data_IF_353275026853
#
_entry.id   IF_353275026853
#
_cell.length_a   1.000
_cell.length_b   1.000
_cell.length_c   1.000
_cell.angle_alpha   90.00
_cell.angle_beta   90.00
_cell.angle_gamma   90.00
#
_symmetry.space_group_name_H-M   'P 1'
#
loop_
_entity.id
_entity.type
_entity.pdbx_description
1 polymer ?
#
# COMPACT_ATOMS: atom_id res chain seq x y z
N UNK A 1 -9.53 -22.86 20.28
CA UNK A 1 -8.25 -22.10 19.70
C UNK A 1 -7.49 -22.82 18.79
N UNK A 2 -8.28 -22.49 17.87
CA UNK A 2 -7.60 -22.47 16.33
C UNK A 2 -6.60 -21.56 16.53
N UNK A 3 -5.42 -21.76 16.28
CA UNK A 3 -3.82 -21.21 15.88
C UNK A 3 -4.05 -20.09 14.99
N UNK A 4 -3.87 -19.16 15.97
CA UNK A 4 -3.49 -18.14 14.46
C UNK A 4 -2.09 -17.77 13.69
N UNK A 5 -1.52 -19.03 13.82
CA UNK A 5 -0.64 -19.63 13.13
C UNK A 5 -1.29 -20.27 11.51
N UNK A 6 -2.30 -20.24 11.50
CA UNK A 6 -3.21 -20.80 10.27
C UNK A 6 -3.54 -19.39 10.00
N UNK A 7 -3.58 -18.32 10.08
CA UNK A 7 -4.28 -17.13 9.34
C UNK A 7 -2.99 -16.41 8.79
N UNK A 8 -1.84 -16.43 9.77
CA UNK A 8 -1.10 -15.59 9.25
C UNK A 8 -0.09 -16.51 7.80
N UNK A 9 -0.56 -17.68 7.86
CA UNK A 9 0.25 -19.16 6.81
C UNK A 9 -0.53 -18.69 5.67
N UNK A 10 -1.63 -18.25 5.18
CA UNK A 10 -2.97 -17.73 4.15
C UNK A 10 -2.86 -16.71 4.06
N UNK A 11 -2.30 -15.86 4.05
CA UNK A 11 -2.09 -14.49 3.51
C UNK A 11 -0.84 -13.54 2.45
N UNK A 12 0.52 -14.73 2.85
CA UNK A 12 1.40 -14.51 2.50
C UNK A 12 2.31 -15.80 1.23
N UNK A 13 2.27 -15.16 0.10
CA UNK A 13 2.70 -15.94 -1.10
C UNK A 13 3.73 -15.78 -0.74
N UNK A 14 5.37 -16.62 -0.26
CA UNK A 14 6.68 -16.36 -0.02
C UNK A 14 7.02 -17.39 1.34
N UNK A 15 5.83 -17.92 1.80
CA UNK A 15 5.73 -18.85 3.25
C UNK A 15 7.52 -19.55 3.54
N UNK A 16 8.37 -19.72 2.57
CA UNK A 16 9.54 -20.60 2.29
C UNK A 16 10.59 -19.48 2.98
N UNK A 17 10.49 -18.22 2.55
CA UNK A 17 11.38 -17.19 3.33
C UNK A 17 11.45 -16.70 4.83
N UNK A 18 10.03 -16.76 4.95
CA UNK A 18 9.60 -16.62 6.60
C UNK A 18 9.75 -17.66 7.08
N UNK A 19 9.38 -19.07 6.77
CA UNK A 19 10.13 -20.26 8.22
C UNK A 19 11.05 -20.27 8.58
N UNK A 20 12.33 -19.52 7.29
CA UNK A 20 13.53 -19.37 8.22
C UNK A 20 13.81 -18.76 9.42
N UNK A 21 12.72 -17.32 9.35
CA UNK A 21 12.74 -16.41 10.48
C UNK A 21 12.03 -16.98 11.75
N UNK A 22 11.16 -17.43 11.65
CA UNK A 22 9.84 -17.83 12.70
C UNK A 22 10.60 -18.93 13.83
N UNK A 23 11.79 -19.40 13.51
CA UNK A 23 12.05 -20.13 14.85
C UNK A 23 12.87 -19.58 16.26
N UNK A 24 12.49 -18.24 16.24
CA UNK A 24 12.81 -17.49 17.21
C UNK A 24 12.74 -16.08 17.76
N UNK A 25 11.44 -15.67 17.03
CA UNK A 25 10.99 -13.98 17.22
C UNK A 25 10.19 -14.62 18.57
N UNK A 26 9.84 -13.27 19.39
CA UNK A 26 8.60 -13.18 20.23
C UNK A 26 7.49 -12.74 19.60
N UNK A 27 6.48 -13.38 19.67
CA UNK A 27 4.79 -12.68 19.37
C UNK A 27 4.76 -11.49 18.92
N UNK A 28 5.37 -10.25 19.92
CA UNK A 28 5.24 -9.18 19.57
C UNK A 28 6.10 -8.48 18.29
N UNK A 29 7.24 -8.99 18.29
CA UNK A 29 8.33 -9.13 16.84
C UNK A 29 7.88 -9.64 15.73
N UNK A 30 7.13 -10.37 15.88
CA UNK A 30 6.26 -10.85 14.39
C UNK A 30 5.43 -10.20 14.77
N UNK A 31 4.69 -9.51 15.21
CA UNK A 31 3.02 -8.52 14.87
C UNK A 31 3.97 -7.47 14.12
N UNK A 32 5.13 -6.80 15.00
CA UNK A 32 5.69 -5.37 14.30
C UNK A 32 6.36 -5.81 13.35
N UNK A 33 6.47 -6.68 13.21
CA UNK A 33 7.74 -7.19 11.53
C UNK A 33 6.35 -7.48 10.37
N UNK A 34 5.09 -7.89 10.95
CA UNK A 34 4.40 -8.21 9.95
C UNK A 34 3.55 -6.75 9.46
N UNK A 35 3.31 -5.84 10.31
CA UNK A 35 3.03 -4.19 10.37
C UNK A 35 4.23 -3.37 9.34
N UNK A 36 5.22 -3.59 9.84
CA UNK A 36 5.86 -3.15 8.86
C UNK A 36 6.33 -3.38 7.71
N UNK A 37 6.30 -4.75 7.03
CA UNK A 37 6.34 -5.37 6.06
C UNK A 37 4.76 -4.88 5.11
N UNK A 38 3.28 -4.68 5.99
CA UNK A 38 2.13 -4.41 5.40
C UNK A 38 2.58 -2.91 5.38
N UNK A 39 3.36 -1.68 5.75
CA UNK A 39 3.43 -0.36 5.54
C UNK A 39 4.47 -0.37 4.45
N UNK A 40 5.70 -1.11 4.45
CA UNK A 40 6.50 -0.92 3.24
C UNK A 40 5.50 -1.34 1.96
N UNK A 41 4.74 -2.25 1.71
CA UNK A 41 3.97 -2.39 0.41
C UNK A 41 3.20 -1.36 0.10
N UNK A 42 2.78 -0.64 1.25
CA UNK A 42 1.71 0.70 1.05
C UNK A 42 2.55 1.55 0.30
N UNK A 43 3.70 1.77 1.14
CA UNK A 43 4.84 3.14 0.67
C UNK A 43 5.40 2.74 -0.20
N UNK A 44 5.67 1.67 -0.95
CA UNK A 44 6.21 1.11 -2.66
C UNK A 44 5.17 0.76 -3.10
N UNK A 45 4.04 1.16 -3.19
CA UNK A 45 2.99 1.30 -3.97
C UNK A 45 2.45 2.86 -4.38
N UNK A 46 2.43 3.85 -3.09
CA UNK A 46 2.39 5.15 -3.37
C UNK A 46 3.22 5.52 -4.22
N UNK A 47 4.70 5.38 -4.07
CA UNK A 47 5.76 5.50 -4.66
C UNK A 47 5.71 5.34 -6.18
N UNK A 48 5.24 4.20 -6.62
CA UNK A 48 4.80 4.30 -8.08
C UNK A 48 3.69 4.87 -8.47
N UNK A 49 2.59 5.18 -7.85
CA UNK A 49 1.46 5.75 -7.77
C UNK A 49 2.10 7.68 -8.32
N UNK A 50 2.70 8.21 -7.38
CA UNK A 50 3.68 9.21 -7.65
C UNK A 50 4.70 9.51 -8.35
N UNK A 51 4.76 8.59 -9.10
CA UNK A 51 6.06 8.41 -10.49
C UNK A 51 5.34 7.87 -11.75
N UNK A 52 3.95 7.57 -11.89
CA UNK A 52 3.08 7.03 -12.68
C UNK A 52 3.42 7.69 -13.99
N UNK A 53 3.53 9.39 -14.12
CA UNK A 53 3.64 10.07 -15.39
C UNK A 53 5.42 10.10 -15.26
N UNK A 54 6.34 9.97 -14.71
CA UNK A 54 7.69 9.96 -15.08
C UNK A 54 7.96 10.85 -13.78
N UNK A 55 7.19 12.01 -13.73
CA UNK A 55 7.52 13.34 -12.43
C UNK A 55 6.92 12.95 -11.09
N UNK A 56 8.00 13.39 -10.32
CA UNK A 56 7.26 13.46 -9.06
C UNK A 56 6.61 14.75 -8.69
N UNK A 57 5.00 15.17 -8.32
CA UNK A 57 4.48 16.43 -7.70
C UNK A 57 4.57 16.51 -6.21
N UNK A 58 4.58 17.45 -6.51
CA UNK A 58 4.91 18.40 -4.40
C UNK A 58 3.50 17.74 -3.99
N UNK A 59 2.18 17.70 -4.43
CA UNK A 59 1.05 17.68 -4.09
C UNK A 59 0.65 16.13 -3.64
N UNK A 60 1.02 15.25 -4.39
CA UNK A 60 1.13 14.03 -4.25
C UNK A 60 1.90 13.13 -3.49
N UNK A 61 3.31 13.74 -3.51
CA UNK A 61 3.91 13.85 -2.01
C UNK A 61 3.70 13.96 -0.39
N UNK A 62 2.89 15.64 -0.86
CA UNK A 62 2.32 15.85 0.70
C UNK A 62 1.35 14.78 0.98
N UNK A 63 0.66 14.00 -0.12
CA UNK A 63 -0.60 13.86 0.22
C UNK A 63 -0.12 12.20 1.02
N UNK A 64 1.26 11.60 0.42
CA UNK A 64 1.77 10.49 0.88
C UNK A 64 2.62 11.18 2.26
N UNK A 65 3.01 12.15 2.33
CA UNK A 65 3.43 12.40 4.19
C UNK A 65 2.42 12.11 4.95
N UNK A 66 0.86 12.64 4.46
CA UNK A 66 -0.15 12.55 5.38
C UNK A 66 -0.48 11.06 5.62
N UNK A 67 -0.65 10.22 4.58
CA UNK A 67 -0.90 8.81 4.88
C UNK A 67 -0.16 8.31 5.51
N UNK A 68 1.24 8.30 5.45
CA UNK A 68 1.92 7.35 6.26
C UNK A 68 2.11 8.40 7.85
N UNK A 69 1.58 9.57 7.99
CA UNK A 69 1.55 10.33 9.05
C UNK A 69 0.42 9.26 10.03
N UNK A 70 -0.67 9.07 9.37
CA UNK A 70 -1.99 8.30 9.82
C UNK A 70 -1.45 6.88 10.01
N UNK A 71 -0.95 6.35 9.55
CA UNK A 71 -0.23 5.25 9.93
C UNK A 71 0.19 4.78 11.30
N UNK A 72 0.05 6.02 12.24
CA UNK A 72 0.46 6.17 13.32
C UNK A 72 -0.61 7.03 14.68
N UNK A 73 -1.61 7.33 13.79
CA UNK A 73 -3.14 7.76 14.53
C UNK A 73 -3.93 6.28 15.44
N UNK A 74 -4.57 6.92 16.12
CA UNK A 74 -5.29 6.38 17.20
C UNK A 74 -6.16 4.44 16.24
N UNK A 75 -5.28 4.19 16.83
CA UNK A 75 -6.28 2.72 16.43
C UNK A 75 -5.80 2.41 14.98
N UNK A 76 -4.85 2.93 14.64
CA UNK A 76 -3.87 2.94 13.30
C UNK A 76 -2.82 1.65 13.32
N UNK A 77 -2.06 1.11 12.49
CA UNK A 77 -1.12 0.65 11.84
C UNK A 77 0.24 0.48 12.81
N UNK A 78 0.50 1.68 13.79
CA UNK A 78 1.62 2.10 14.56
C UNK A 78 0.89 2.59 15.50
N UNK A 79 0.02 2.83 16.08
CA UNK A 79 -0.48 3.30 17.29
C UNK A 79 0.37 3.19 18.28
N UNK A 80 0.31 2.08 18.58
CA UNK A 80 1.13 1.28 19.85
C UNK A 80 2.95 1.77 19.79
N UNK A 81 3.02 2.11 18.27
CA UNK A 81 4.79 2.57 18.18
C UNK A 81 5.27 3.84 18.40
N UNK A 82 4.19 4.63 19.08
CA UNK A 82 5.03 6.14 18.95
C UNK A 82 6.44 6.43 19.06
N UNK A 83 7.04 5.48 20.02
CA UNK A 83 8.29 5.63 20.06
C UNK A 83 9.49 5.60 19.31
N UNK A 84 8.86 4.58 18.49
CA UNK A 84 9.62 4.17 17.31
C UNK A 84 9.38 5.05 15.93
N UNK A 85 8.85 6.22 16.07
CA UNK A 85 7.82 6.56 14.48
C UNK A 85 8.83 7.18 14.43
N UNK A 86 10.25 7.57 14.44
CA UNK A 86 11.32 8.50 13.27
C UNK A 86 12.26 7.31 12.93
N UNK A 87 12.07 6.19 13.49
CA UNK A 87 12.90 5.56 12.70
C UNK A 87 12.48 4.55 11.64
N UNK A 88 10.99 4.43 12.09
CA UNK A 88 9.76 3.79 10.93
C UNK A 88 9.63 4.55 9.80
N UNK A 89 9.43 5.93 10.02
CA UNK A 89 9.56 6.75 8.78
C UNK A 89 10.68 6.63 8.07
N UNK A 90 12.01 7.13 8.45
CA UNK A 90 13.29 6.71 8.06
C UNK A 90 13.08 5.41 6.72
N UNK A 91 13.10 4.41 7.49
CA UNK A 91 12.54 3.37 7.07
C UNK A 91 12.19 3.08 5.91
N UNK A 92 10.68 3.99 6.39
CA UNK A 92 9.86 3.95 4.93
C UNK A 92 10.24 5.03 4.06
N UNK A 93 11.07 5.85 4.23
CA UNK A 93 11.21 7.23 3.59
C UNK A 93 12.22 6.14 2.53
N UNK A 94 13.58 5.35 3.23
CA UNK A 94 14.38 5.01 1.84
C UNK A 94 13.49 3.54 1.26
N UNK A 95 11.89 3.12 1.24
CA UNK A 95 11.10 2.36 0.69
C UNK A 95 10.55 3.35 -0.69
N UNK A 96 9.96 4.35 -0.20
CA UNK A 96 9.57 5.15 -0.82
C UNK A 96 10.35 5.27 -2.04
N UNK A 97 11.73 5.69 -1.79
CA UNK A 97 12.84 5.50 -2.87
C UNK A 97 13.14 5.09 -3.74
N UNK A 98 12.99 3.79 -3.19
CA UNK A 98 13.36 2.27 -3.76
C UNK A 98 12.28 1.31 -3.09
N UNK A 99 11.27 1.53 -4.18
CA UNK A 99 10.24 0.53 -3.71
C UNK A 99 10.19 -0.82 -3.73
N UNK A 100 9.16 -1.27 -3.78
CA UNK A 100 9.69 -2.97 -3.71
C UNK A 100 8.92 -3.89 -5.12
N UNK A 101 9.20 -4.56 -5.44
CA UNK A 101 8.95 -5.16 -6.78
C UNK A 101 6.91 -5.05 -6.74
N UNK A 102 6.37 -4.40 -7.78
CA UNK A 102 4.57 -4.60 -7.95
C UNK A 102 4.61 -6.32 -7.47
N UNK A 103 5.37 -7.16 -8.54
CA UNK A 103 4.78 -8.77 -7.67
C UNK A 103 4.82 -8.93 -6.07
N UNK A 104 5.63 -8.28 -5.53
CA UNK A 104 5.74 -8.17 -3.92
C UNK A 104 4.14 -7.86 -3.48
N UNK A 105 3.97 -6.82 -4.18
CA UNK A 105 2.65 -5.36 -3.91
C UNK A 105 1.50 -6.40 -4.10
N UNK A 106 1.25 -7.35 -5.45
CA UNK A 106 0.45 -8.60 -5.66
C UNK A 106 0.34 -9.43 -4.70
N UNK A 107 1.26 -10.24 -4.04
CA UNK A 107 1.64 -11.10 -3.45
C UNK A 107 0.93 -11.05 -2.35
N UNK A 108 1.31 -9.71 -1.94
CA UNK A 108 0.66 -9.57 0.06
C UNK A 108 -0.75 -9.20 -0.42
N UNK A 109 -1.95 -8.99 -1.30
CA UNK A 109 -3.11 -9.16 -1.87
C UNK A 109 -3.77 -10.18 -2.52
N UNK A 110 -2.64 -11.13 -2.24
CA UNK A 110 -3.25 -12.93 -2.97
C UNK A 110 -4.32 -13.00 -1.84
N UNK A 111 -5.35 -13.93 -2.31
CA UNK A 111 -6.67 -14.30 -1.90
C UNK A 111 -7.56 -13.32 -1.36
N UNK A 112 -7.05 -11.60 -1.10
CA UNK A 112 -7.91 -10.79 -0.22
C UNK A 112 -8.60 -9.46 -1.33
N UNK A 113 -9.59 -9.90 -2.52
CA UNK A 113 -10.20 -8.69 -3.17
C UNK A 113 -10.27 -7.38 -2.87
N UNK A 114 -10.96 -7.06 -1.26
CA UNK A 114 -10.86 -6.17 -0.77
C UNK A 114 -9.65 -5.43 -0.01
N UNK A 115 -8.82 -6.20 -0.31
CA UNK A 115 -7.21 -5.39 -0.07
C UNK A 115 -6.66 -5.30 -1.38
N UNK A 116 -6.75 -5.74 -2.16
CA UNK A 116 -6.31 -5.64 -3.71
C UNK A 116 -7.24 -4.20 -3.86
N UNK A 117 -8.50 -3.95 -3.89
CA UNK A 117 -9.51 -2.60 -3.95
C UNK A 117 -8.79 -1.44 -3.28
N UNK A 118 -8.55 -1.95 -2.01
CA UNK A 118 -7.82 -0.48 -1.36
C UNK A 118 -6.38 -0.35 -2.04
N UNK A 119 -5.82 -0.97 -2.43
CA UNK A 119 -4.49 -0.93 -2.31
C UNK A 119 -4.94 -0.04 -4.07
N UNK A 120 -5.88 -0.49 -4.76
CA UNK A 120 -6.22 0.12 -6.42
C UNK A 120 -6.70 1.98 -5.64
N UNK A 121 -7.54 2.04 -4.96
CA UNK A 121 -8.19 2.97 -4.41
C UNK A 121 -7.21 4.09 -3.86
N UNK A 122 -6.13 3.68 -3.00
CA UNK A 122 -4.69 4.61 -2.12
C UNK A 122 -3.99 4.87 -3.81
N UNK A 123 -4.24 4.42 -4.62
CA UNK A 123 -3.30 4.41 -6.18
C UNK A 123 -4.08 5.85 -6.96
N UNK A 124 -5.06 5.35 -7.09
CA UNK A 124 -6.26 6.09 -7.83
C UNK A 124 -6.38 7.94 -7.11
N UNK A 125 -6.29 7.52 -5.76
CA UNK A 125 -6.40 8.91 -4.95
C UNK A 125 -5.31 9.75 -4.70
N UNK A 126 -3.92 9.38 -5.08
CA UNK A 126 -3.13 9.98 -4.63
C UNK A 126 -2.56 10.85 -6.32
N UNK A 127 -2.88 9.54 -7.75
CA UNK A 127 -3.05 10.38 -8.84
C UNK A 127 -3.76 11.67 -9.09
N UNK A 128 -4.98 11.14 -8.79
CA UNK A 128 -6.11 12.19 -8.84
C UNK A 128 -5.82 13.44 -8.13
N UNK A 129 -4.83 13.95 -6.81
CA UNK A 129 -4.36 15.00 -6.42
C UNK A 129 -4.29 15.98 -7.33
N UNK A 130 -3.57 16.28 -8.41
CA UNK A 130 -3.28 16.61 -9.48
C UNK A 130 -4.39 17.09 -9.91
N UNK A 131 -5.80 15.96 -9.96
CA UNK A 131 -7.29 16.65 -10.63
C UNK A 131 -7.52 16.05 -12.20
N UNK A 132 -6.42 15.74 -12.81
CA UNK A 132 -6.65 15.49 -14.34
C UNK A 132 -5.38 13.87 -14.39
N UNK A 133 -5.83 12.76 -14.91
CA UNK A 133 -5.11 12.04 -15.61
C UNK A 133 -4.26 11.79 -16.50
N UNK A 134 -3.48 12.15 -16.46
CA UNK A 134 -2.75 12.11 -17.74
C UNK A 134 -2.85 10.63 -18.52
N UNK A 135 -2.32 10.20 -19.51
CA UNK A 135 -2.49 9.17 -20.39
C UNK A 135 -1.91 7.66 -19.88
N UNK A 136 -0.43 8.44 -19.56
CA UNK A 136 0.46 7.66 -19.10
C UNK A 136 0.14 7.13 -17.14
N UNK A 137 -1.09 7.85 -16.80
CA UNK A 137 -1.27 7.72 -15.06
C UNK A 137 -2.08 6.51 -15.72
N UNK A 138 -2.96 6.38 -16.34
CA UNK A 138 -4.52 5.92 -17.03
C UNK A 138 -3.54 4.46 -17.37
N UNK A 139 -2.38 4.20 -17.93
CA UNK A 139 -1.87 3.38 -18.37
C UNK A 139 -1.77 2.48 -17.38
N UNK A 140 -0.91 3.04 -16.11
CA UNK A 140 -0.23 2.53 -14.93
C UNK A 140 -1.17 1.72 -14.18
N UNK A 141 -3.05 2.76 -14.14
CA UNK A 141 -3.76 1.86 -13.19
C UNK A 141 -4.64 1.19 -13.67
N UNK A 142 -4.47 1.04 -15.06
CA UNK A 142 -5.16 -0.17 -16.11
C UNK A 142 -4.35 -1.32 -15.83
N UNK A 143 -3.23 -1.59 -15.72
CA UNK A 143 -1.95 -2.18 -15.98
C UNK A 143 -1.79 -2.77 -13.73
N UNK A 144 -2.04 -1.91 -13.19
CA UNK A 144 -1.84 -2.11 -11.90
C UNK A 144 -3.64 -2.81 -11.64
N UNK A 145 -4.39 -2.33 -11.87
CA UNK A 145 -5.79 -3.26 -11.67
C UNK A 145 -5.50 -4.44 -12.40
N UNK A 146 -5.22 -4.96 -13.37
CA UNK A 146 -4.56 -6.19 -13.99
C UNK A 146 -3.94 -6.90 -13.11
N UNK A 147 -2.94 -6.51 -12.77
CA UNK A 147 -1.88 -6.93 -11.55
C UNK A 147 -2.23 -7.32 -10.75
N UNK A 148 -3.43 -6.18 -9.59
CA UNK A 148 -4.28 -6.50 -8.67
C UNK A 148 -5.78 -7.70 -8.75
N UNK A 149 -5.75 -7.94 -9.94
CA UNK A 149 -7.02 -8.63 -10.38
C UNK A 149 -7.91 -7.95 -9.51
N UNK A 150 -8.21 -6.79 -10.18
CA UNK A 150 -9.19 -5.93 -9.70
C UNK A 150 -10.52 -5.83 -11.05
N UNK A 151 -11.87 -6.13 -10.43
CA UNK A 151 -12.69 -6.42 -11.35
C UNK A 151 -12.97 -5.07 -12.02
N UNK A 152 -13.59 -5.18 -12.98
CA UNK A 152 -13.99 -4.15 -14.27
C UNK A 152 -15.10 -3.37 -13.36
N UNK A 153 -15.80 -3.99 -12.60
CA UNK A 153 -16.79 -2.95 -11.99
C UNK A 153 -16.12 -2.00 -10.74
N UNK A 154 -15.58 -2.89 -9.78
CA UNK A 154 -15.08 -2.47 -8.75
C UNK A 154 -13.94 -1.62 -9.04
N UNK A 155 -12.97 -1.49 -10.28
CA UNK A 155 -12.63 -0.40 -10.84
C UNK A 155 -13.46 0.97 -11.02
N UNK A 156 -14.34 0.35 -12.20
CA UNK A 156 -15.05 1.71 -12.40
C UNK A 156 -15.59 2.34 -11.23
N UNK A 157 -16.18 1.72 -10.35
CA UNK A 157 -16.89 2.58 -9.07
C UNK A 157 -15.31 3.36 -8.44
N UNK A 158 -14.21 3.01 -8.26
CA UNK A 158 -12.92 3.67 -7.15
C UNK A 158 -13.12 4.87 -8.33
N UNK A 159 -12.53 4.48 -9.45
CA UNK A 159 -12.28 5.56 -10.79
C UNK A 159 -13.27 6.68 -10.56
N UNK A 160 -14.67 6.56 -10.49
CA UNK A 160 -15.59 7.43 -10.31
C UNK A 160 -15.74 8.12 -9.42
N UNK A 161 -15.06 7.87 -8.31
CA UNK A 161 -15.25 8.58 -7.10
C UNK A 161 -14.24 9.63 -7.06
N UNK A 162 -13.56 9.57 -8.17
CA UNK A 162 -11.96 10.29 -7.83
C UNK A 162 -12.46 11.36 -8.89
N UNK A 163 -13.20 10.73 -9.85
CA UNK A 163 -13.13 11.70 -11.38
C UNK A 163 -14.60 12.70 -11.47
N UNK A 164 -15.22 12.49 -10.60
CA UNK A 164 -16.48 13.70 -10.04
C UNK A 164 -16.21 15.52 -9.51
N UNK A 165 -14.94 15.24 -9.72
CA UNK A 165 -14.00 16.44 -8.75
C UNK A 165 -14.16 17.69 -9.87
N UNK A 166 -14.68 17.76 -11.36
CA UNK A 166 -14.44 18.23 -12.19
C UNK A 166 -15.44 19.74 -12.32
N UNK A 167 -16.57 19.58 -11.92
CA UNK A 167 -17.53 20.53 -11.74
C UNK A 167 -17.66 21.34 -10.89
N UNK A 168 -16.93 21.68 -9.80
CA UNK A 168 -17.42 22.51 -8.80
C UNK A 168 -16.62 23.73 -8.81
N UNK A 169 -16.35 24.18 -9.60
CA UNK A 169 -15.19 26.10 -9.54
C UNK A 169 -16.62 27.09 -10.43
#
# INVERSE_FOLDING_TARGET
MERVSSLASKVLPGHEFYEKFQKGLDPESEIFQLKMNYAKVLVSLWSYACHADGNFHKREGNLVGQMVKAMFDKDCIFDSHQDSKDEIVEELSEVFESPLPIKMIKDFSEGNPVLAANFYEDAVCIIATDGSFTDREKEFLNDLAKELEISQMDKKNIDNKYSDTSDKD
#
